data_IF_466048470639
#
_entry.id   IF_466048470639
#
_cell.length_a   1.000
_cell.length_b   1.000
_cell.length_c   1.000
_cell.angle_alpha   90.00
_cell.angle_beta   90.00
_cell.angle_gamma   90.00
#
_symmetry.space_group_name_H-M   'P 1'
#
loop_
_entity.id
_entity.type
_entity.pdbx_description
1 polymer ?
#
# COMPACT_ATOMS: atom_id res chain seq x y z
N UNK A 1 -14.64 17.13 -21.87
CA UNK A 1 -13.52 17.60 -20.95
C UNK A 1 -13.69 16.55 -19.49
N UNK A 2 -12.31 16.32 -19.66
CA UNK A 2 -11.67 15.03 -19.32
C UNK A 2 -11.40 15.07 -17.58
N UNK A 3 -12.64 14.79 -16.66
CA UNK A 3 -13.08 14.77 -15.40
C UNK A 3 -11.63 14.25 -14.81
N UNK A 4 -10.85 13.46 -15.08
CA UNK A 4 -9.43 12.75 -14.28
C UNK A 4 -8.00 13.80 -14.19
N UNK A 5 -8.18 15.14 -15.50
CA UNK A 5 -7.46 16.02 -15.64
C UNK A 5 -7.96 16.96 -13.87
N UNK A 6 -9.16 17.85 -13.94
CA UNK A 6 -9.51 18.18 -13.12
C UNK A 6 -9.39 17.37 -11.40
N UNK A 7 -9.22 16.65 -11.12
CA UNK A 7 -8.49 15.47 -9.93
C UNK A 7 -7.09 16.07 -9.29
N UNK A 8 -6.21 15.56 -10.54
CA UNK A 8 -4.98 15.29 -10.17
C UNK A 8 -4.51 17.32 -10.17
N UNK A 9 -5.24 18.00 -10.69
CA UNK A 9 -4.84 19.35 -10.78
C UNK A 9 -5.11 19.95 -9.28
N UNK A 10 -6.40 19.39 -8.83
CA UNK A 10 -7.15 19.79 -7.05
C UNK A 10 -6.04 19.21 -6.37
N UNK A 11 -5.62 17.83 -6.46
CA UNK A 11 -4.82 16.97 -5.61
C UNK A 11 -3.49 17.89 -5.50
N UNK A 12 -3.13 18.26 -6.36
CA UNK A 12 -1.84 19.02 -6.45
C UNK A 12 -1.71 20.66 -6.12
N UNK A 13 -3.06 21.33 -6.21
CA UNK A 13 -2.93 22.41 -5.28
C UNK A 13 -3.70 22.20 -4.30
N UNK A 14 -3.53 21.37 -3.46
CA UNK A 14 -4.03 21.13 -1.78
C UNK A 14 -2.62 20.45 -1.21
N UNK A 15 -2.11 19.56 -2.31
CA UNK A 15 -0.70 19.42 -1.07
C UNK A 15 0.59 20.19 -1.74
N UNK A 16 0.47 21.12 -2.29
CA UNK A 16 1.65 21.26 -2.41
C UNK A 16 2.58 20.75 -3.78
N UNK A 17 1.24 19.96 -4.87
CA UNK A 17 2.20 19.42 -5.66
C UNK A 17 3.10 18.05 -5.24
N UNK A 18 2.71 17.80 -3.80
CA UNK A 18 3.07 16.54 -3.45
C UNK A 18 2.48 15.52 -2.99
N UNK A 19 2.18 13.85 -3.50
CA UNK A 19 1.45 13.32 -3.35
C UNK A 19 2.00 12.08 -2.37
N UNK A 20 1.59 12.04 -1.34
CA UNK A 20 2.09 10.88 -0.89
C UNK A 20 0.44 10.20 -0.49
N UNK A 21 1.43 8.83 -1.11
CA UNK A 21 0.51 7.36 -1.54
C UNK A 21 0.71 6.41 0.33
N UNK A 22 -0.32 5.96 0.99
CA UNK A 22 -0.23 5.32 2.05
C UNK A 22 -0.75 3.89 1.11
N UNK A 23 0.01 3.00 1.50
CA UNK A 23 -0.32 1.34 0.87
C UNK A 23 -0.62 0.84 2.15
N UNK A 24 -1.57 0.83 2.47
CA UNK A 24 -2.17 -0.04 3.72
C UNK A 24 -2.88 -1.25 3.90
N UNK A 25 -3.16 -1.96 4.53
CA UNK A 25 -3.93 -3.45 4.68
C UNK A 25 -3.21 -4.32 5.83
N UNK A 26 -4.09 -5.72 5.48
CA UNK A 26 -3.54 -6.60 6.14
C UNK A 26 -1.84 -7.31 5.70
N UNK A 27 -1.33 -7.67 6.90
CA UNK A 27 0.16 -8.14 6.27
C UNK A 27 0.22 -8.94 5.35
N UNK A 28 0.77 -9.43 4.59
CA UNK A 28 0.45 -10.54 3.77
C UNK A 28 -0.02 -10.13 1.98
N UNK A 29 -0.77 -8.88 2.35
CA UNK A 29 -1.78 -9.19 1.18
C UNK A 29 -1.76 -8.60 -0.23
N UNK A 30 0.45 -8.18 -0.31
CA UNK A 30 1.24 -8.14 -1.60
C UNK A 30 1.46 -6.37 -1.76
N UNK A 31 0.97 -5.63 -0.39
CA UNK A 31 1.23 -4.52 -0.24
C UNK A 31 2.60 -3.97 -1.25
N UNK A 32 3.89 -4.46 -0.91
CA UNK A 32 4.75 -4.32 -1.70
C UNK A 32 5.13 -4.74 -3.14
N UNK A 33 4.41 -5.57 -3.60
CA UNK A 33 4.38 -6.05 -4.76
C UNK A 33 3.24 -5.12 -5.18
N UNK A 34 2.53 -4.89 -5.14
CA UNK A 34 1.88 -3.58 -5.72
C UNK A 34 2.60 -2.37 -5.84
N UNK A 35 3.28 -1.77 -4.80
CA UNK A 35 4.19 -0.87 -4.73
C UNK A 35 5.22 -0.64 -5.44
N UNK A 36 5.72 -1.79 -6.01
CA UNK A 36 6.91 -2.25 -6.72
C UNK A 36 6.25 -1.82 -8.24
N UNK A 37 5.09 -3.01 -8.59
CA UNK A 37 4.56 -2.67 -10.30
C UNK A 37 4.29 -1.11 -10.48
N UNK A 38 3.71 -0.02 -9.72
CA UNK A 38 2.79 0.88 -9.61
C UNK A 38 4.25 1.63 -10.20
N UNK A 39 5.44 1.33 -9.33
CA UNK A 39 6.25 2.55 -9.41
C UNK A 39 7.25 1.89 -10.72
N UNK A 40 7.13 1.03 -11.52
CA UNK A 40 7.71 0.61 -12.62
C UNK A 40 6.66 0.77 -13.98
N UNK A 41 5.45 0.77 -13.64
CA UNK A 41 4.60 1.40 -14.55
C UNK A 41 3.84 2.63 -14.94
N UNK A 42 3.90 3.47 -13.83
CA UNK A 42 3.36 4.80 -13.60
C UNK A 42 4.52 5.94 -13.27
N UNK A 43 5.24 5.45 -12.38
CA UNK A 43 5.88 6.71 -12.09
C UNK A 43 7.87 6.77 -12.60
N UNK A 44 8.13 5.22 -12.91
CA UNK A 44 9.45 5.55 -13.55
C UNK A 44 9.31 5.90 -14.76
N UNK A 45 8.52 5.49 -15.75
CA UNK A 45 8.36 5.90 -16.91
C UNK A 45 8.48 7.13 -17.26
N UNK A 46 8.03 8.16 -15.92
CA UNK A 46 7.21 9.82 -16.42
C UNK A 46 8.43 10.21 -15.33
N UNK A 47 9.81 9.78 -14.89
CA UNK A 47 10.71 10.72 -14.46
C UNK A 47 11.61 11.09 -15.55
N UNK A 48 11.97 11.92 -16.03
CA UNK A 48 12.66 12.75 -17.12
C UNK A 48 14.47 12.70 -16.50
N UNK A 49 14.65 12.51 -15.79
CA UNK A 49 15.91 12.56 -15.42
C UNK A 49 16.72 10.87 -14.75
N UNK A 50 17.75 10.57 -16.25
CA UNK A 50 17.94 9.12 -15.69
C UNK A 50 18.60 8.45 -14.64
N UNK A 51 19.57 9.82 -13.45
CA UNK A 51 20.12 9.10 -13.22
C UNK A 51 19.23 8.44 -11.63
N UNK A 52 18.13 9.67 -11.33
CA UNK A 52 16.74 10.04 -10.29
C UNK A 52 15.98 8.50 -11.40
N UNK A 53 15.73 8.23 -12.11
CA UNK A 53 15.01 6.84 -12.21
C UNK A 53 16.03 6.02 -11.70
N UNK A 54 17.13 5.47 -11.99
CA UNK A 54 17.62 4.22 -11.93
C UNK A 54 17.84 4.36 -10.09
N UNK A 55 18.14 5.55 -9.35
CA UNK A 55 17.98 5.50 -8.24
C UNK A 55 16.72 5.01 -7.61
N UNK A 56 15.71 5.64 -7.69
CA UNK A 56 14.22 5.26 -7.87
C UNK A 56 13.86 3.77 -7.86
N UNK A 57 14.49 3.22 -9.36
CA UNK A 57 14.76 1.73 -9.35
C UNK A 57 15.32 0.67 -8.28
N UNK A 58 16.39 1.37 -7.96
CA UNK A 58 17.03 0.31 -6.83
C UNK A 58 16.47 0.58 -5.27
N UNK A 59 15.45 1.46 -5.17
CA UNK A 59 14.99 1.44 -3.79
C UNK A 59 13.79 1.38 -3.99
N UNK A 60 13.50 0.59 -4.80
CA UNK A 60 12.12 -0.15 -4.93
C UNK A 60 11.84 -1.41 -3.72
N UNK A 61 10.73 -1.95 -3.65
CA UNK A 61 10.94 -3.19 -2.38
C UNK A 61 11.12 -4.47 -3.32
N UNK A 62 11.96 -5.67 -2.45
CA UNK A 62 11.84 -6.73 -2.99
C UNK A 62 10.49 -7.32 -2.83
N UNK A 63 10.25 -8.32 -3.17
CA UNK A 63 9.10 -8.86 -2.97
C UNK A 63 9.29 -10.54 -2.50
N UNK A 64 9.30 -10.11 -1.05
CA UNK A 64 9.27 -11.53 -0.49
C UNK A 64 8.61 -12.61 -0.71
N UNK A 65 8.83 -13.63 -1.23
CA UNK A 65 8.52 -15.20 -1.51
C UNK A 65 8.35 -15.51 0.33
N UNK A 66 7.03 -16.02 0.56
CA UNK A 66 7.06 -16.82 1.97
C UNK A 66 5.97 -16.01 3.20
N UNK A 67 5.94 -16.70 4.23
CA UNK A 67 5.36 -16.10 5.20
C UNK A 67 5.87 -15.23 6.55
N UNK A 68 7.11 -14.91 6.42
CA UNK A 68 7.71 -14.31 7.28
C UNK A 68 7.60 -13.01 6.88
N UNK A 69 7.33 -12.20 7.88
CA UNK A 69 7.80 -10.31 8.38
C UNK A 69 9.12 -10.32 8.73
N UNK A 70 9.76 -9.40 7.40
CA UNK A 70 10.94 -9.21 7.61
C UNK A 70 11.31 -7.74 8.52
N UNK A 71 10.24 -6.79 8.40
CA UNK A 71 10.35 -5.39 9.23
C UNK A 71 9.71 -4.99 9.51
N UNK A 72 9.51 -3.70 10.79
CA UNK A 72 8.69 -3.07 11.47
C UNK A 72 8.06 -1.84 10.78
N UNK A 73 9.03 -1.32 10.50
CA UNK A 73 8.95 0.31 9.73
C UNK A 73 8.35 0.53 8.38
N UNK A 74 8.04 1.60 8.51
CA UNK A 74 7.22 2.08 6.93
C UNK A 74 8.18 2.53 6.51
N UNK A 75 8.21 2.69 5.44
CA UNK A 75 9.49 2.89 4.17
C UNK A 75 9.03 3.61 3.40
N UNK A 76 9.41 4.58 2.90
CA UNK A 76 9.14 5.59 1.47
C UNK A 76 9.82 4.87 0.26
N UNK A 77 8.96 5.17 -0.62
CA UNK A 77 9.31 4.58 -1.84
C UNK A 77 8.90 5.88 -3.27
N UNK A 78 9.87 6.63 -3.62
CA UNK A 78 11.21 6.69 -3.08
C UNK A 78 11.51 7.10 -1.85
N UNK A 79 12.80 7.38 -1.56
CA UNK A 79 13.38 8.18 -0.39
C UNK A 79 12.95 9.52 -0.32
N UNK A 80 13.23 9.59 -1.85
CA UNK A 80 13.20 11.17 -2.47
C UNK A 80 12.03 11.24 -3.18
N UNK A 81 11.07 12.25 -2.73
CA UNK A 81 9.71 11.95 -3.62
C UNK A 81 9.82 12.14 -5.44
N UNK A 82 9.44 11.26 -6.35
CA UNK A 82 9.18 11.77 -7.90
C UNK A 82 8.85 12.08 -8.54
N UNK A 83 9.48 13.50 -9.24
CA UNK A 83 8.64 13.92 -9.88
C UNK A 83 8.28 13.30 -10.91
N UNK A 84 6.91 13.39 -11.26
CA UNK A 84 6.30 12.81 -12.57
C UNK A 84 5.28 14.24 -12.97
N UNK A 85 5.64 13.88 -14.50
CA UNK A 85 5.24 14.76 -15.53
C UNK A 85 4.56 14.15 -16.33
N UNK A 86 3.00 14.40 -16.37
CA UNK A 86 1.57 13.70 -17.51
C UNK A 86 2.08 14.82 -18.99
N UNK A 87 1.56 13.95 -20.29
CA UNK A 87 1.23 14.43 -20.98
C UNK A 87 0.88 15.75 -21.68
N UNK A 88 -0.20 15.82 -20.64
CA UNK A 88 -0.69 17.32 -20.62
C UNK A 88 0.14 18.34 -19.81
N UNK A 89 1.26 18.28 -19.34
CA UNK A 89 2.12 19.26 -18.45
C UNK A 89 2.18 19.45 -17.31
N UNK A 90 1.31 18.32 -16.62
CA UNK A 90 0.44 18.67 -15.54
C UNK A 90 1.91 17.96 -14.62
N UNK A 91 2.55 18.74 -13.52
CA UNK A 91 3.82 18.08 -12.88
C UNK A 91 3.44 17.67 -11.17
N UNK A 92 3.56 16.88 -10.77
CA UNK A 92 3.46 16.78 -9.68
C UNK A 92 4.33 15.34 -8.91
N UNK A 93 5.35 15.70 -7.77
CA UNK A 93 5.99 14.72 -6.93
C UNK A 93 4.96 13.97 -6.01
N UNK A 94 5.03 12.38 -6.64
CA UNK A 94 4.72 11.35 -6.16
C UNK A 94 5.47 10.24 -4.96
N UNK A 95 5.51 9.96 -4.32
CA UNK A 95 6.15 9.38 -3.16
C UNK A 95 5.19 8.11 -2.27
N UNK A 96 5.26 6.96 -2.73
CA UNK A 96 4.39 5.79 -2.00
C UNK A 96 4.96 5.53 -0.38
N UNK A 97 4.51 4.98 0.52
CA UNK A 97 4.80 4.46 1.67
C UNK A 97 4.35 3.07 1.62
N UNK A 98 5.17 1.87 2.14
CA UNK A 98 5.45 0.89 2.12
C UNK A 98 5.55 0.72 3.77
N UNK A 99 4.43 -0.13 4.48
CA UNK A 99 3.95 -0.56 5.57
C UNK A 99 3.99 -2.01 5.97
N UNK A 100 4.16 -2.51 7.20
CA UNK A 100 3.61 -4.01 6.94
C UNK A 100 2.12 -4.41 7.24
N UNK A 101 1.81 -3.88 7.82
CA UNK A 101 -0.27 -4.16 7.54
C UNK A 101 -0.04 -4.41 9.15
N UNK A 102 -1.56 -4.58 9.40
CA UNK A 102 -2.23 -5.18 10.66
C UNK A 102 -2.30 -6.60 10.46
N UNK A 103 -1.52 -6.93 11.88
CA UNK A 103 -1.35 -8.74 11.88
C UNK A 103 -2.70 -9.19 11.41
N UNK A 104 -2.74 -11.11 11.15
CA UNK A 104 -3.79 -11.51 11.04
C UNK A 104 -3.14 -13.08 11.44
N UNK A 105 -4.28 -13.68 11.96
CA UNK A 105 -4.03 -15.13 12.44
C UNK A 105 -3.18 -15.57 11.71
N UNK A 106 -2.89 -16.70 10.46
CA UNK A 106 -2.32 -16.78 10.27
C UNK A 106 -1.04 -16.67 9.65
N UNK A 107 -0.42 -15.61 10.16
CA UNK A 107 1.19 -14.78 10.08
C UNK A 107 2.46 -14.99 10.85
N UNK A 108 3.49 -15.46 9.93
CA UNK A 108 4.81 -16.26 10.31
C UNK A 108 5.94 -14.97 10.85
N UNK A 109 6.67 -15.03 12.09
CA UNK A 109 7.62 -14.20 11.93
C UNK A 109 6.93 -13.27 13.16
N UNK A 110 6.22 -13.22 13.83
CA UNK A 110 5.51 -12.58 15.29
C UNK A 110 6.50 -13.08 16.17
N UNK A 111 6.73 -14.62 16.34
CA UNK A 111 7.63 -15.41 17.78
C UNK A 111 8.75 -15.31 17.03
N UNK A 112 9.61 -15.72 17.76
CA UNK A 112 11.35 -16.23 17.64
C UNK A 112 11.08 -17.17 19.35
N UNK A 113 11.81 -17.99 19.36
CA UNK A 113 11.54 -19.49 20.52
C UNK A 113 10.80 -19.16 21.18
N UNK A 114 9.38 -19.38 20.47
CA UNK A 114 8.43 -19.01 21.33
C UNK A 114 7.73 -18.11 22.43
N UNK A 115 8.58 -16.72 22.33
CA UNK A 115 8.45 -15.45 22.81
C UNK A 115 7.96 -14.57 21.29
N UNK A 116 7.34 -13.67 21.93
CA UNK A 116 7.07 -12.44 21.22
C UNK A 116 8.43 -11.96 21.00
N UNK A 117 8.63 -11.92 19.04
CA UNK A 117 9.86 -11.35 18.79
C UNK A 117 9.81 -9.66 18.70
N UNK A 118 10.66 -9.35 19.30
CA UNK A 118 11.20 -7.91 20.10
C UNK A 118 11.60 -7.40 18.91
N UNK A 119 11.45 -5.86 18.74
CA UNK A 119 12.27 -5.30 17.94
C UNK A 119 12.14 -3.84 18.13
N UNK A 120 13.34 -2.95 17.96
CA UNK A 120 13.14 -1.42 17.94
C UNK A 120 12.58 -1.03 17.11
N UNK A 121 12.45 0.48 17.30
CA UNK A 121 11.73 0.96 16.47
C UNK A 121 12.36 2.46 16.58
N UNK A 122 11.97 3.64 15.45
CA UNK A 122 12.06 4.91 15.76
C UNK A 122 11.78 5.51 16.80
N UNK A 123 10.41 5.09 17.58
CA UNK A 123 9.49 5.45 18.28
C UNK A 123 9.22 5.81 19.45
N UNK A 124 10.50 4.82 19.87
CA UNK A 124 10.54 4.17 21.60
C UNK A 124 12.31 3.93 21.52
N UNK A 125 12.38 3.94 22.97
CA UNK A 125 14.15 3.83 23.16
C UNK A 125 13.95 2.78 23.67
N UNK A 126 13.42 1.66 23.55
CA UNK A 126 13.41 -0.19 24.23
C UNK A 126 12.50 -0.38 23.22
N UNK A 127 12.92 -2.13 23.36
CA UNK A 127 11.85 -3.01 22.28
C UNK A 127 10.88 -3.20 22.80
N UNK A 128 10.08 -3.00 21.59
CA UNK A 128 8.69 -3.57 21.84
C UNK A 128 8.52 -5.20 20.78
N UNK A 129 7.28 -5.97 21.50
CA UNK A 129 6.63 -6.35 20.27
C UNK A 129 6.64 -6.43 18.94
N UNK A 130 6.85 -7.10 17.79
CA UNK A 130 6.89 -6.86 16.26
C UNK A 130 5.43 -6.73 16.02
N UNK A 131 4.51 -7.37 16.45
CA UNK A 131 2.97 -6.87 16.46
C UNK A 131 2.67 -5.36 16.18
N UNK A 132 3.08 -5.02 17.87
CA UNK A 132 3.27 -3.78 18.19
C UNK A 132 3.14 -2.45 17.23
N UNK A 133 4.64 -2.91 16.78
CA UNK A 133 5.49 -2.26 16.18
C UNK A 133 4.94 -2.07 15.00
N UNK A 134 4.68 -3.16 13.88
CA UNK A 134 3.90 -3.13 12.42
C UNK A 134 2.50 -2.38 13.00
N UNK A 135 1.59 -2.57 13.86
CA UNK A 135 0.39 -1.40 14.64
C UNK A 135 0.69 -0.56 14.19
N UNK A 136 1.70 0.51 15.25
CA UNK A 136 2.25 1.71 15.33
C UNK A 136 2.27 2.17 13.92
N UNK A 137 3.60 1.15 13.07
CA UNK A 137 4.02 1.77 12.20
C UNK A 137 2.79 2.12 11.12
N UNK A 138 1.80 1.15 10.39
CA UNK A 138 0.48 1.32 10.00
C UNK A 138 0.04 2.11 10.09
N UNK A 139 -0.31 2.59 11.67
CA UNK A 139 -1.05 3.42 12.54
C UNK A 139 -0.64 4.72 11.80
N UNK A 140 0.69 4.97 12.02
CA UNK A 140 1.13 6.47 11.72
C UNK A 140 1.06 6.26 9.94
N UNK A 141 1.38 5.56 9.08
CA UNK A 141 1.22 5.86 7.45
C UNK A 141 -0.18 6.28 7.07
N UNK A 142 -1.33 5.93 7.87
CA UNK A 142 -2.43 5.98 7.79
C UNK A 142 -3.00 7.48 8.20
N UNK A 143 -2.42 7.98 10.12
CA UNK A 143 -2.58 8.91 9.97
C UNK A 143 -1.85 10.20 9.70
N UNK A 144 -0.51 10.15 9.51
CA UNK A 144 0.49 11.01 9.92
C UNK A 144 1.21 11.07 8.64
N UNK A 145 1.58 10.84 7.68
CA UNK A 145 2.25 10.17 6.35
C UNK A 145 1.23 10.17 5.45
N UNK A 146 0.48 9.96 5.20
CA UNK A 146 -0.08 9.64 3.67
C UNK A 146 -1.13 10.71 3.50
N UNK A 147 -1.44 11.58 1.99
CA UNK A 147 -2.72 12.22 1.85
C UNK A 147 -3.50 11.37 1.06
N UNK A 148 -2.90 9.98 0.64
CA UNK A 148 -4.41 9.21 0.02
C UNK A 148 -3.82 8.05 0.43
N UNK A 149 -4.98 6.94 0.71
CA UNK A 149 -4.74 5.45 1.03
C UNK A 149 -5.17 4.88 -0.04
N UNK A 150 -4.23 3.34 -0.48
CA UNK A 150 -4.61 2.03 -1.11
C UNK A 150 -4.65 1.26 -0.39
N UNK A 151 -5.92 0.76 0.08
CA UNK A 151 -6.02 -0.72 1.11
C UNK A 151 -5.62 -1.84 0.14
N UNK A 152 -4.78 -2.43 0.33
CA UNK A 152 -4.51 -4.09 -0.24
C UNK A 152 -4.91 -4.80 0.72
N UNK A 153 -6.10 -5.45 0.59
CA UNK A 153 -6.38 -6.96 1.22
C UNK A 153 -6.37 -8.20 -0.62
N UNK A 154 -6.73 -9.03 0.18
CA UNK A 154 -6.64 -10.43 -0.80
C UNK A 154 -8.48 -11.34 -0.66
N UNK A 155 -8.67 -12.07 -1.57
CA UNK A 155 -9.37 -13.03 -1.59
C UNK A 155 -8.81 -14.77 -0.79
N UNK A 156 -7.65 -14.33 -0.70
CA UNK A 156 -6.68 -15.50 0.37
C UNK A 156 -5.93 -16.34 -1.08
N UNK A 157 -6.06 -16.28 -2.33
CA UNK A 157 -5.12 -16.99 -3.27
C UNK A 157 -3.53 -16.73 -3.64
N UNK A 158 -3.20 -15.64 -2.93
CA UNK A 158 -1.50 -15.09 -3.31
C UNK A 158 -1.05 -15.58 -2.06
N UNK A 159 -1.49 -15.96 -0.95
CA UNK A 159 -0.33 -16.59 0.27
C UNK A 159 -1.31 -18.02 0.53
N UNK A 160 -0.77 -18.95 1.54
CA UNK A 160 -1.24 -19.92 1.86
C UNK A 160 -2.40 -19.54 3.36
N UNK A 161 -2.64 -17.95 3.81
CA UNK A 161 -3.33 -17.68 4.44
C UNK A 161 -4.78 -17.61 4.08
N UNK A 162 -5.71 -17.98 4.70
CA UNK A 162 -7.09 -18.29 4.34
C UNK A 162 -7.75 -16.86 4.55
N UNK A 163 -8.83 -16.94 3.63
CA UNK A 163 -9.09 -15.12 3.01
C UNK A 163 -9.90 -14.81 5.07
N UNK A 164 -10.55 -15.79 5.47
CA UNK A 164 -11.51 -15.71 6.98
C UNK A 164 -10.22 -15.04 7.97
N UNK A 165 -9.14 -14.99 7.79
CA UNK A 165 -7.74 -14.43 8.49
C UNK A 165 -7.97 -12.99 8.61
N UNK A 166 -8.11 -12.62 7.41
CA UNK A 166 -8.26 -11.20 6.58
C UNK A 166 -8.81 -10.07 7.35
N UNK A 167 -10.21 -10.92 7.48
CA UNK A 167 -11.50 -9.76 7.77
C UNK A 167 -11.35 -8.73 8.88
N UNK A 168 -10.66 -9.19 9.99
CA UNK A 168 -10.61 -8.20 10.91
C UNK A 168 -9.95 -6.97 10.97
N UNK A 169 -8.43 -7.30 10.16
CA UNK A 169 -7.48 -6.50 10.00
C UNK A 169 -7.99 -5.55 8.83
N UNK A 170 -8.75 -5.82 7.93
CA UNK A 170 -9.12 -5.65 6.82
C UNK A 170 -9.96 -4.35 7.26
N UNK A 171 -11.27 -4.79 7.84
CA UNK A 171 -12.05 -3.47 8.62
C UNK A 171 -11.35 -3.02 9.65
N UNK A 172 -10.77 -3.28 9.93
CA UNK A 172 -9.88 -1.89 10.64
C UNK A 172 -9.11 -1.25 10.28
N UNK A 173 -8.42 -1.52 8.87
CA UNK A 173 -7.99 -0.20 8.22
C UNK A 173 -9.03 0.49 7.50
N UNK A 174 -9.83 -0.11 7.09
CA UNK A 174 -10.57 0.50 6.22
C UNK A 174 -12.00 1.41 7.19
N UNK A 175 -11.75 1.11 8.46
CA UNK A 175 -12.60 1.76 9.18
C UNK A 175 -11.96 3.52 10.06
N UNK A 176 -10.38 2.83 9.88
CA UNK A 176 -9.58 3.80 10.80
C UNK A 176 -9.73 4.96 9.56
N UNK A 177 -8.84 4.64 7.72
CA UNK A 177 -9.36 5.74 7.27
C UNK A 177 -10.70 6.71 7.24
N UNK A 178 -12.17 5.69 6.99
CA UNK A 178 -13.36 6.30 6.96
C UNK A 178 -13.56 7.28 8.16
N UNK A 179 -13.22 7.53 9.31
CA UNK A 179 -13.01 7.95 10.62
C UNK A 179 -11.94 9.06 10.19
N UNK A 180 -11.20 8.93 9.90
CA UNK A 180 -9.76 10.32 9.19
C UNK A 180 -10.54 11.08 7.56
N UNK A 181 -11.76 10.48 7.23
CA UNK A 181 -11.95 11.26 5.96
C UNK A 181 -10.81 11.38 5.15
N UNK A 182 -10.36 10.58 4.91
CA UNK A 182 -9.24 10.24 3.90
C UNK A 182 -9.65 9.77 2.70
N UNK A 183 -9.44 10.08 1.16
CA UNK A 183 -9.25 9.62 0.10
C UNK A 183 -8.83 8.02 0.28
N UNK A 184 -9.50 6.88 -0.30
CA UNK A 184 -8.95 5.92 -0.44
C UNK A 184 -9.55 4.83 -1.56
N UNK A 185 -8.90 4.02 -1.97
CA UNK A 185 -9.66 2.75 -2.82
C UNK A 185 -9.32 1.71 -1.99
N UNK A 186 -10.36 0.20 -2.62
CA UNK A 186 -9.60 -1.09 -1.81
C UNK A 186 -9.35 -2.07 -3.07
N UNK A 187 -8.31 -2.22 -3.01
CA UNK A 187 -7.82 -3.36 -4.19
C UNK A 187 -7.97 -4.58 -3.40
N UNK A 188 -8.55 -5.74 -3.65
CA UNK A 188 -8.71 -6.81 -3.92
C UNK A 188 -7.55 -7.83 -4.66
N UNK A 189 -6.64 -8.32 -3.70
CA UNK A 189 -5.26 -8.76 -4.81
C UNK A 189 -5.72 -10.16 -5.23
N UNK A 190 -5.58 -11.03 -5.92
CA UNK A 190 -5.94 -12.45 -6.45
C UNK A 190 -4.83 -12.66 -7.48
N UNK A 191 -4.72 -13.69 -7.63
CA UNK A 191 -4.11 -14.65 -8.93
C UNK A 191 -5.18 -14.70 -9.59
N UNK A 192 -6.91 -14.46 -9.92
CA UNK A 192 -7.57 -15.10 -10.58
C UNK A 192 -8.40 -13.47 -10.40
N UNK A 193 -7.70 -12.20 -10.55
CA UNK A 193 -9.57 -10.72 -10.41
C UNK A 193 -10.45 -11.07 -11.30
N UNK A 194 -10.39 -11.85 -11.96
CA UNK A 194 -12.41 -12.33 -12.49
C UNK A 194 -12.85 -13.21 -11.24
N UNK A 195 -12.10 -14.18 -10.82
CA UNK A 195 -13.23 -14.60 -9.55
C UNK A 195 -13.35 -13.80 -8.73
N UNK A 196 -12.45 -12.69 -8.27
CA UNK A 196 -12.21 -12.13 -7.27
C UNK A 196 -13.62 -11.04 -7.08
N UNK A 197 -13.90 -10.50 -8.36
CA UNK A 197 -14.88 -9.73 -8.96
C UNK A 197 -16.15 -9.36 -7.47
N UNK A 198 -16.89 -10.90 -7.56
CA UNK A 198 -17.51 -10.63 -6.78
C UNK A 198 -17.87 -9.93 -5.18
N UNK A 199 -16.62 -10.21 -4.59
CA UNK A 199 -15.95 -10.04 -3.30
C UNK A 199 -15.64 -8.69 -3.52
N UNK A 200 -14.82 -7.77 -4.38
CA UNK A 200 -14.52 -6.19 -5.02
C UNK A 200 -15.73 -5.84 -4.55
N UNK A 201 -16.77 -6.39 -5.68
CA UNK A 201 -18.36 -5.69 -5.54
C UNK A 201 -19.40 -5.88 -3.77
N UNK A 202 -18.65 -6.92 -2.95
CA UNK A 202 -19.63 -6.76 -1.46
C UNK A 202 -18.96 -6.09 -0.68
N UNK A 203 -17.98 -5.79 -1.01
CA UNK A 203 -16.58 -4.99 0.10
C UNK A 203 -17.23 -3.64 -0.64
N UNK A 204 -17.16 -3.02 -1.87
CA UNK A 204 -17.38 -1.91 -2.31
C UNK A 204 -19.06 -1.60 -1.97
N UNK A 205 -20.05 -2.42 -1.55
CA UNK A 205 -21.44 -1.88 -0.93
C UNK A 205 -21.60 -1.94 0.00
N UNK A 206 -20.84 -2.60 0.76
CA UNK A 206 -20.43 -3.06 2.85
C UNK A 206 -19.72 -1.40 3.09
N UNK A 207 -18.83 -1.03 2.86
CA UNK A 207 -17.83 0.01 2.87
C UNK A 207 -18.24 1.30 2.29
N UNK A 208 -19.24 1.43 0.92
CA UNK A 208 -19.24 2.48 0.01
C UNK A 208 -18.19 3.39 -0.50
N UNK A 209 -16.67 2.69 -0.63
CA UNK A 209 -15.76 3.22 -1.24
C UNK A 209 -15.41 2.11 -2.70
N UNK A 210 -14.64 2.76 -3.30
CA UNK A 210 -13.88 2.03 -4.55
C UNK A 210 -13.11 0.86 -4.24
N UNK A 211 -13.91 -0.52 -4.64
CA UNK A 211 -12.95 -1.70 -4.49
C UNK A 211 -12.92 -2.31 -5.92
N UNK A 212 -11.49 -2.84 -6.15
CA UNK A 212 -11.15 -3.09 -7.49
C UNK A 212 -10.61 -4.76 -7.08
N UNK A 213 -10.68 -5.57 -8.03
CA UNK A 213 -9.92 -7.00 -8.01
C UNK A 213 -9.12 -6.85 -9.05
N UNK A 214 -7.83 -6.84 -8.54
CA UNK A 214 -6.77 -7.04 -9.32
C UNK A 214 -5.18 -8.16 -8.95
N UNK A 215 -4.62 -8.84 -9.87
CA UNK A 215 -3.22 -9.23 -9.71
C UNK A 215 -1.78 -8.26 -9.60
N UNK A 216 -1.84 -8.19 -8.36
CA UNK A 216 -0.41 -7.18 -8.29
C UNK A 216 0.70 -7.51 -9.01
N UNK A 217 1.16 -8.55 -9.14
CA UNK A 217 2.03 -9.61 -9.48
C UNK A 217 2.17 -8.49 -11.70
N UNK A 218 0.50 -8.98 -12.02
CA UNK A 218 0.56 -8.81 -13.56
C UNK A 218 0.11 -7.38 -13.78
N UNK A 219 0.24 -6.61 -12.37
CA UNK A 219 -0.49 -4.99 -13.03
C UNK A 219 0.53 -4.60 -14.05
N UNK A 220 -0.50 -3.68 -15.29
CA UNK A 220 -0.03 -3.11 -16.48
C UNK A 220 -0.86 -1.96 -16.07
N UNK A 221 -0.39 -0.86 -17.36
CA UNK A 221 -0.81 0.31 -17.52
C UNK A 221 -2.06 1.03 -17.60
N UNK A 222 -2.74 -0.76 -18.07
CA UNK A 222 -4.25 -0.86 -18.42
C UNK A 222 -5.23 -0.74 -17.69
N UNK A 223 -4.40 -1.02 -16.01
CA UNK A 223 -5.18 -1.69 -14.50
C UNK A 223 -5.34 -0.17 -13.66
N UNK A 224 -4.96 0.60 -14.08
CA UNK A 224 -4.21 1.94 -12.85
C UNK A 224 -4.45 3.30 -13.76
N UNK A 225 -5.48 2.89 -14.91
CA UNK A 225 -6.37 4.55 -15.60
C UNK A 225 -7.84 4.18 -15.71
#
# INVERSE_FOLDING_TARGET
MNRSTSMYQDMASRTGSSIYIGVVGPVRTGKSTFIKRFMETQVLPNIENDYRRERARDELPQSGSGRTIMTAEPKFVPEEAAEVRLPDGTSFSVRLIDCVGYMVPGAVGQFEDLAPRMVMTPWYDHEIPMTEAAELGTRKVICDHSTVGIVVTTDGSVTDIPRSDYLEAEERVIRELQELGKPFVVLVNSLHPEEARPLAEELQQKYGVRCLAVNCLELGEGDLQ
#
